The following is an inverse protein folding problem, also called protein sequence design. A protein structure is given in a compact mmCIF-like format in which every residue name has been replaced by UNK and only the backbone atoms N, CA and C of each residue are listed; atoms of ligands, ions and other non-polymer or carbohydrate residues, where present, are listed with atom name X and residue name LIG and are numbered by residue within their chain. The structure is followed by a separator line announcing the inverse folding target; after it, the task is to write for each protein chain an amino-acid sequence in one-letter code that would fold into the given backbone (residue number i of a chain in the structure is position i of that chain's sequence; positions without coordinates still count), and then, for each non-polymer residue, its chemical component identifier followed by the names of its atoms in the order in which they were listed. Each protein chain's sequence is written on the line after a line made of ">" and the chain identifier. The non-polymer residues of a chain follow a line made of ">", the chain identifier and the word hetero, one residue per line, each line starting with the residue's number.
data_IF_769670365745
#
_entry.id   IF_769670365745
#
_cell.length_a   1.000
_cell.length_b   1.000
_cell.length_c   1.000
_cell.angle_alpha   90.00
_cell.angle_beta   90.00
_cell.angle_gamma   90.00
#
_symmetry.space_group_name_H-M   'P 1'
#
loop_
_entity.id
_entity.type
_entity.pdbx_description
1 polymer ?
#
# COMPACT_ATOMS: atom_id res chain seq x y z
N UNK A 1 -11.41 -23.07 8.81
CA UNK A 1 -10.65 -22.08 8.19
C UNK A 1 -10.95 -21.57 6.70
N UNK A 2 -11.19 -19.94 7.09
CA UNK A 2 -11.65 -19.68 5.38
C UNK A 2 -10.18 -19.89 4.54
N UNK A 3 -10.39 -20.69 3.51
CA UNK A 3 -9.50 -20.13 2.16
C UNK A 3 -8.89 -18.96 1.66
N UNK A 4 -8.15 -18.39 1.64
CA UNK A 4 -7.81 -16.80 1.45
C UNK A 4 -7.19 -17.33 0.06
N UNK A 5 -7.76 -15.62 -0.79
CA UNK A 5 -6.98 -16.28 -2.22
C UNK A 5 -5.53 -15.55 -2.16
N UNK A 6 -4.73 -16.15 -2.74
CA UNK A 6 -3.22 -15.74 -2.87
C UNK A 6 -3.22 -15.03 -3.83
N UNK A 7 -2.66 -13.89 -4.23
CA UNK A 7 -2.23 -12.93 -4.63
C UNK A 7 -1.11 -13.31 -5.95
N UNK A 8 -1.19 -13.01 -7.19
CA UNK A 8 -0.01 -13.13 -7.85
C UNK A 8 1.34 -12.81 -7.66
N UNK A 9 2.66 -13.08 -7.42
CA UNK A 9 4.09 -12.15 -7.56
C UNK A 9 3.83 -11.52 -8.01
N UNK A 10 4.62 -10.23 -7.69
CA UNK A 10 5.10 -9.18 -8.48
C UNK A 10 6.67 -9.91 -9.40
N UNK A 11 6.73 -9.31 -10.86
CA UNK A 11 7.73 -9.36 -11.76
C UNK A 11 8.42 -7.67 -11.70
N UNK A 12 9.72 -7.24 -12.11
CA UNK A 12 10.23 -6.49 -12.92
C UNK A 12 9.51 -5.67 -13.46
N UNK A 13 9.48 -4.56 -13.70
CA UNK A 13 8.22 -3.58 -14.40
C UNK A 13 6.57 -3.47 -14.24
N UNK A 14 6.46 -4.35 -13.38
CA UNK A 14 5.17 -4.78 -12.79
C UNK A 14 4.74 -2.95 -11.91
N UNK A 15 3.34 -2.38 -12.01
CA UNK A 15 2.74 -1.13 -11.60
C UNK A 15 2.26 -1.53 -10.22
N UNK A 16 2.85 -0.45 -9.55
CA UNK A 16 2.17 -0.78 -7.61
C UNK A 16 1.70 0.93 -7.49
N UNK A 17 0.69 0.73 -6.97
CA UNK A 17 -0.07 1.74 -6.45
C UNK A 17 0.67 2.01 -4.75
N UNK A 18 1.00 3.30 -4.64
CA UNK A 18 1.18 3.96 -3.17
C UNK A 18 -0.23 4.87 -2.64
N UNK A 19 -0.68 4.51 -1.75
CA UNK A 19 -1.76 4.90 -1.15
C UNK A 19 -1.57 5.56 0.24
N UNK A 20 -2.30 6.58 0.71
CA UNK A 20 -2.61 7.07 2.28
C UNK A 20 -3.71 7.14 2.88
N UNK A 21 -3.82 5.46 3.35
CA UNK A 21 -5.34 5.21 4.22
C UNK A 21 -5.44 5.66 5.50
N UNK A 22 -4.27 6.26 5.82
CA UNK A 22 -4.48 6.96 7.50
C UNK A 22 -3.85 7.53 7.91
N UNK A 23 -2.69 8.28 8.11
CA UNK A 23 -1.93 9.44 8.54
C UNK A 23 -1.42 9.54 6.68
N UNK A 24 -1.80 10.77 6.25
CA UNK A 24 -1.35 11.36 4.94
C UNK A 24 -0.16 12.30 4.82
N UNK A 25 0.51 12.39 5.56
CA UNK A 25 2.24 12.62 6.30
C UNK A 25 2.95 12.85 5.13
N UNK A 26 2.36 11.41 3.65
CA UNK A 26 3.37 11.32 2.71
C UNK A 26 3.83 12.89 1.57
N UNK A 27 2.36 13.46 1.64
CA UNK A 27 1.76 14.44 0.92
C UNK A 27 2.25 16.29 1.66
N UNK A 28 2.75 15.79 2.46
CA UNK A 28 3.45 17.18 3.48
C UNK A 28 4.64 17.50 2.96
N UNK A 29 4.75 18.67 2.56
CA UNK A 29 5.65 19.18 2.07
C UNK A 29 7.19 18.91 2.63
N UNK A 30 7.04 18.93 4.31
CA UNK A 30 8.05 18.43 5.14
C UNK A 30 9.11 17.03 4.71
N UNK A 31 7.79 16.56 4.71
CA UNK A 31 7.76 14.92 4.34
C UNK A 31 8.27 14.72 2.75
N UNK A 32 7.55 15.11 2.02
CA UNK A 32 7.97 14.73 0.53
C UNK A 32 9.07 14.09 0.18
N UNK A 33 10.24 14.41 0.46
CA UNK A 33 11.42 14.05 0.55
C UNK A 33 11.69 12.57 0.63
N UNK A 34 10.84 12.55 2.13
CA UNK A 34 10.99 11.10 2.29
C UNK A 34 10.26 9.78 1.86
N UNK A 35 9.09 10.17 1.08
CA UNK A 35 8.13 9.53 0.62
C UNK A 35 9.06 10.05 -1.04
N UNK A 36 9.38 10.57 -1.59
CA UNK A 36 10.59 10.49 -2.42
C UNK A 36 11.41 9.62 -2.78
N UNK A 37 12.39 9.50 -2.31
CA UNK A 37 13.32 8.47 -1.19
C UNK A 37 12.88 6.90 -1.15
N UNK A 38 11.71 6.95 -0.50
CA UNK A 38 10.88 5.41 -0.52
C UNK A 38 10.80 5.11 -1.66
N UNK A 39 9.86 5.87 -2.66
CA UNK A 39 9.31 6.09 -3.85
C UNK A 39 10.51 5.65 -4.91
N UNK A 40 11.99 5.91 -5.17
CA UNK A 40 12.73 5.97 -6.12
C UNK A 40 13.60 4.22 -5.55
N UNK A 41 13.21 3.59 -4.34
CA UNK A 41 13.71 2.60 -4.19
C UNK A 41 13.15 1.30 -4.42
N UNK A 42 11.85 1.45 -4.61
CA UNK A 42 10.54 0.96 -5.45
C UNK A 42 11.10 0.67 -6.83
N UNK A 43 11.21 1.72 -7.55
CA UNK A 43 12.02 1.78 -8.44
C UNK A 43 13.45 0.88 -9.08
N UNK A 44 14.13 1.42 -7.98
CA UNK A 44 15.17 1.18 -8.46
C UNK A 44 16.29 -0.06 -7.83
N UNK A 45 15.17 -0.60 -6.21
CA UNK A 45 15.97 -1.93 -6.08
C UNK A 45 15.17 -2.75 -6.68
N UNK A 46 14.00 -2.81 -6.63
CA UNK A 46 12.60 -3.25 -7.18
C UNK A 46 12.58 -3.24 -8.33
N UNK A 47 12.64 -2.60 -9.29
CA UNK A 47 12.63 -2.36 -11.17
C UNK A 47 11.29 -2.10 -10.98
N UNK A 48 10.44 -1.56 -10.01
CA UNK A 48 8.62 -1.28 -9.87
C UNK A 48 8.18 0.07 -10.99
N UNK A 49 7.29 -0.33 -11.59
CA UNK A 49 6.99 1.03 -11.86
C UNK A 49 6.12 1.67 -10.72
N UNK A 50 6.39 2.59 -9.83
CA UNK A 50 5.38 3.61 -8.75
C UNK A 50 4.31 4.50 -9.39
N UNK A 51 2.73 4.28 -8.87
CA UNK A 51 1.54 4.97 -9.33
C UNK A 51 1.14 5.65 -7.83
N UNK A 52 0.91 6.85 -8.01
CA UNK A 52 0.18 7.65 -7.11
C UNK A 52 -1.15 7.33 -7.18
N UNK A 53 -2.26 7.35 -6.45
CA UNK A 53 -3.53 7.29 -6.83
C UNK A 53 -3.68 8.57 -6.21
N UNK A 54 -4.63 9.44 -6.57
CA UNK A 54 -5.49 10.93 -6.50
C UNK A 54 -4.89 11.37 -5.57
N UNK A 55 -5.40 10.60 -4.27
CA UNK A 55 -5.14 11.30 -2.87
C UNK A 55 -4.21 11.10 -2.25
N UNK A 56 -2.85 10.56 -2.76
CA UNK A 56 -2.22 9.68 -1.88
C UNK A 56 -1.05 10.97 -1.71
N UNK A 57 -0.88 11.72 -1.89
CA UNK A 57 -0.18 12.40 -1.71
C UNK A 57 -0.69 14.19 -1.61
N UNK A 58 -2.14 14.13 -1.30
CA UNK A 58 -3.03 14.93 -0.97
C UNK A 58 -2.67 15.52 0.94
N UNK A 59 -2.05 15.31 1.29
CA UNK A 59 -1.52 15.87 2.71
C UNK A 59 -2.29 15.56 3.86
N UNK A 60 -1.87 15.49 5.28
CA UNK A 60 -2.12 15.17 6.07
C UNK A 60 -3.77 15.93 6.26
N UNK A 61 -3.89 16.95 6.31
CA UNK A 61 -4.86 17.31 6.74
C UNK A 61 -6.18 17.21 5.90
N UNK A 62 -6.05 17.35 4.36
CA UNK A 62 -6.90 16.75 3.69
C UNK A 62 -7.27 15.20 3.70
N UNK A 63 -6.55 14.46 3.99
CA UNK A 63 -6.82 12.74 4.13
C UNK A 63 -7.46 12.68 5.87
N UNK A 64 -7.39 13.47 6.65
CA UNK A 64 -7.65 12.96 7.74
C UNK A 64 -9.30 13.61 7.58
N UNK A 65 -9.51 14.92 6.99
CA UNK A 65 -11.26 14.77 6.52
C UNK A 65 -11.72 14.14 5.95
N UNK A 66 -11.29 14.16 5.14
CA UNK A 66 -11.44 12.80 3.42
C UNK A 66 -11.51 11.04 3.64
N UNK A 67 -11.91 10.19 4.87
CA UNK A 67 -11.94 8.84 4.60
C UNK A 67 -12.71 8.86 3.55
N UNK A 68 -13.78 8.92 2.91
CA UNK A 68 -14.05 8.34 1.68
C UNK A 68 -13.36 8.64 0.29
N UNK A 69 -12.50 9.67 0.53
CA UNK A 69 -11.14 9.39 -0.47
C UNK A 69 -10.50 9.07 -0.56
N UNK A 70 -9.79 8.57 0.89
CA UNK A 70 -8.74 7.14 0.98
C UNK A 70 -9.51 5.63 0.74
N UNK A 71 -10.63 5.69 0.97
CA UNK A 71 -11.65 4.46 0.08
C UNK A 71 -11.81 4.54 -1.11
N UNK A 72 -11.96 5.86 -1.78
CA UNK A 72 -11.51 6.03 -2.92
C UNK A 72 -10.40 5.25 -4.04
N UNK A 73 -9.37 5.66 -3.39
CA UNK A 73 -7.99 5.59 -3.56
C UNK A 73 -7.85 4.11 -3.56
N UNK A 74 -8.23 3.25 -2.19
CA UNK A 74 -8.39 2.03 -2.35
C UNK A 74 -8.94 1.13 -3.03
N UNK A 75 -10.39 1.59 -3.74
CA UNK A 75 -11.02 1.13 -4.47
C UNK A 75 -10.47 1.11 -5.77
N UNK A 76 -10.05 2.39 -6.30
CA UNK A 76 -9.30 2.52 -7.59
C UNK A 76 -8.32 1.43 -7.94
N UNK A 77 -7.49 1.35 -6.90
CA UNK A 77 -6.03 0.79 -6.74
C UNK A 77 -6.29 -0.81 -6.83
N UNK A 78 -7.69 -1.04 -6.57
CA UNK A 78 -7.94 -2.80 -6.34
C UNK A 78 -8.64 -2.56 -8.21
N UNK A 79 -9.88 -2.16 -8.56
CA UNK A 79 -9.96 -1.98 -9.76
C UNK A 79 -9.23 -2.23 -11.17
N UNK A 80 -8.15 -1.39 -10.58
CA UNK A 80 -7.24 -0.70 -11.96
C UNK A 80 -6.34 -2.15 -12.11
N UNK A 81 -6.57 -3.12 -13.39
CA UNK A 81 -5.79 -4.38 -13.63
C UNK A 81 -4.52 -4.21 -13.97
N UNK A 82 -3.92 -2.80 -14.40
CA UNK A 82 -2.35 -2.58 -14.42
C UNK A 82 -1.55 -2.74 -13.44
N UNK A 83 -2.16 -2.34 -12.15
CA UNK A 83 -1.77 -2.29 -10.51
C UNK A 83 -1.59 -3.59 -10.13
N UNK A 84 -0.43 -3.99 -9.53
CA UNK A 84 -0.01 -5.85 -9.65
C UNK A 84 0.34 -5.95 -8.10
N UNK A 85 -0.01 -4.58 -7.78
CA UNK A 85 -0.14 -4.44 -5.75
C UNK A 85 -0.12 -2.93 -5.58
N UNK A 86 -0.51 -2.93 -3.63
CA UNK A 86 -0.95 -2.18 -3.38
C UNK A 86 0.30 -1.77 -2.22
N UNK A 87 0.69 -0.45 -2.09
CA UNK A 87 1.94 -0.72 -0.53
C UNK A 87 1.62 0.98 -0.30
N UNK A 88 1.16 0.65 1.55
CA UNK A 88 0.78 1.78 2.74
C UNK A 88 2.05 2.44 2.61
N UNK A 89 1.81 4.04 2.38
CA UNK A 89 2.68 4.90 2.55
C UNK A 89 3.55 4.98 4.21
N UNK A 90 2.43 4.70 4.82
CA UNK A 90 2.58 4.90 6.28
C UNK A 90 1.16 4.41 6.98
N UNK A 91 1.26 3.94 8.40
CA UNK A 91 0.16 3.66 9.59
C UNK A 91 -0.23 5.14 9.82
N UNK A 92 -1.02 4.82 11.35
CA UNK A 92 -1.55 6.26 11.72
C UNK A 92 -2.83 5.20 12.56
N UNK A 93 -4.19 5.46 12.93
CA UNK A 93 -4.46 5.74 13.96
C UNK A 93 -6.19 5.78 13.88
N UNK A 94 -6.59 5.72 12.33
CA UNK A 94 -8.25 6.32 12.21
C UNK A 94 -8.11 5.23 10.59
N UNK A 95 -7.89 4.68 10.10
CA UNK A 95 -8.10 4.18 9.04
C UNK A 95 -9.67 3.38 9.09
N UNK A 96 -10.04 2.91 10.28
CA UNK A 96 -11.25 2.33 10.39
C UNK A 96 -12.63 3.27 9.63
N UNK A 97 -11.97 4.43 9.76
CA UNK A 97 -13.18 5.54 9.27
C UNK A 97 -13.58 5.55 8.06
N UNK A 98 -12.77 4.82 7.11
CA UNK A 98 -12.79 4.07 5.64
C UNK A 98 -14.51 2.55 5.56
N UNK A 99 -14.24 2.42 6.44
CA UNK A 99 -15.47 1.11 6.62
C UNK A 99 -16.43 1.11 5.91
N UNK A 100 -17.44 2.39 6.26
CA UNK A 100 -18.97 2.73 5.52
C UNK A 100 -18.89 2.90 3.79
N UNK A 101 -17.61 2.92 3.52
CA UNK A 101 -17.28 3.52 2.02
C UNK A 101 -16.54 2.28 1.18
N UNK A 102 -15.76 0.97 1.85
CA UNK A 102 -15.71 -0.08 1.72
C UNK A 102 -16.66 -0.85 0.83
N UNK A 103 -15.82 -1.17 -0.75
CA UNK A 103 -17.04 -2.66 -1.37
C UNK A 103 -15.65 -3.40 -1.28
N UNK A 104 -16.79 -4.70 -0.22
CA UNK A 104 -15.87 -5.95 -0.47
C UNK A 104 -15.87 -6.58 -2.11
N UNK A 105 -16.67 -6.36 -2.73
CA UNK A 105 -16.62 -7.06 -3.88
C UNK A 105 -16.00 -6.38 -4.82
N UNK A 106 -15.17 -5.61 -4.74
CA UNK A 106 -13.97 -4.94 -5.13
C UNK A 106 -13.33 -5.42 -5.56
N UNK A 107 -12.79 -5.69 -3.60
CA UNK A 107 -11.81 -5.93 -3.32
C UNK A 107 -11.52 -7.56 -3.81
N UNK A 108 -12.78 -8.51 -3.55
CA UNK A 108 -12.50 -9.82 -3.60
C UNK A 108 -12.55 -10.38 -5.24
N UNK A 109 -12.90 -9.01 -6.14
CA UNK A 109 -12.80 -9.58 -7.53
C UNK A 109 -11.90 -9.11 -8.28
N UNK A 110 -10.62 -8.40 -7.75
CA UNK A 110 -9.30 -8.26 -7.68
C UNK A 110 -8.38 -8.64 -6.97
N UNK A 111 -8.04 -9.55 -7.08
CA UNK A 111 -6.81 -10.22 -6.01
C UNK A 111 -5.68 -9.54 -6.82
N UNK A 112 -4.83 -9.49 -5.32
CA UNK A 112 -3.36 -8.55 -5.52
C UNK A 112 -2.81 -8.32 -4.71
N UNK A 113 -1.62 -7.93 -4.64
CA UNK A 113 -0.80 -7.95 -3.42
C UNK A 113 -1.58 -6.54 -2.50
N UNK A 114 -1.49 -6.76 -1.20
CA UNK A 114 -2.14 -5.36 -0.42
C UNK A 114 -0.69 -5.68 0.97
N UNK A 115 0.03 -4.47 1.09
CA UNK A 115 1.22 -4.82 1.99
C UNK A 115 1.54 -3.41 2.70
N UNK A 116 1.12 -3.32 4.00
CA UNK A 116 1.75 -2.54 5.09
C UNK A 116 1.56 -3.30 6.62
N UNK A 117 1.70 -1.96 7.43
CA UNK A 117 1.34 -2.47 8.68
C UNK A 117 0.97 -1.40 9.71
N UNK A 118 1.06 -1.68 11.08
CA UNK A 118 0.44 -0.73 12.58
C UNK A 118 -0.91 -0.71 11.88
N UNK A 119 -1.64 0.75 11.99
CA UNK A 119 -2.87 0.82 11.67
C UNK A 119 -3.34 0.58 10.31
N UNK A 120 -2.34 0.42 9.39
CA UNK A 120 -3.03 -0.74 8.21
C UNK A 120 -3.66 -1.84 8.55
N UNK A 121 -3.73 -2.75 9.66
CA UNK A 121 -4.35 -4.04 10.01
C UNK A 121 -5.63 -3.57 9.60
N UNK A 122 -6.65 -1.98 9.86
CA UNK A 122 -8.01 -2.39 9.20
C UNK A 122 -7.78 -2.95 7.92
N UNK A 123 -6.82 -2.14 7.08
CA UNK A 123 -7.04 -2.48 5.59
C UNK A 123 -6.90 -4.01 5.21
N UNK A 124 -5.86 -4.79 6.06
CA UNK A 124 -5.84 -6.06 6.35
C UNK A 124 -6.81 -7.29 6.82
N UNK A 125 -7.98 -6.12 7.42
CA UNK A 125 -8.89 -6.82 7.76
C UNK A 125 -10.11 -6.69 6.71
N UNK A 126 -10.28 -5.91 6.02
CA UNK A 126 -11.03 -5.64 4.80
C UNK A 126 -10.32 -6.54 3.58
N UNK A 127 -9.28 -7.00 2.91
CA UNK A 127 -8.45 -7.97 2.41
C UNK A 127 -9.32 -9.02 2.85
N UNK A 128 -8.99 -9.67 4.37
CA UNK A 128 -9.53 -10.87 4.87
C UNK A 128 -10.72 -11.27 4.88
N UNK A 129 -11.98 -9.95 5.38
CA UNK A 129 -13.41 -10.11 4.80
C UNK A 129 -13.77 -10.09 3.22
N UNK A 130 -12.51 -9.74 2.48
CA UNK A 130 -13.30 -10.07 1.01
C UNK A 130 -12.32 -11.15 0.53
N UNK A 131 -11.86 -11.82 1.27
CA UNK A 131 -11.38 -13.34 1.70
C UNK A 131 -9.99 -13.52 0.32
N UNK A 132 -8.87 -12.11 0.44
CA UNK A 132 -7.86 -12.35 0.19
C UNK A 132 -6.67 -12.02 0.99
N UNK A 133 -5.33 -13.12 0.82
CA UNK A 133 -4.72 -12.78 1.64
C UNK A 133 -3.68 -11.53 1.52
N UNK A 134 -3.71 -10.81 2.56
CA UNK A 134 -2.79 -9.30 2.09
C UNK A 134 -1.61 -9.94 3.17
N UNK A 135 -0.23 -8.82 2.69
CA UNK A 135 1.08 -9.38 3.65
C UNK A 135 1.15 -8.14 4.72
N UNK A 136 1.48 -8.44 5.94
CA UNK A 136 1.64 -7.54 7.04
C UNK A 136 3.51 -6.97 6.82
N UNK A 137 3.68 -6.07 6.23
CA UNK A 137 4.68 -5.79 5.86
C UNK A 137 5.68 -4.30 6.18
N UNK A 138 6.57 -4.04 5.22
CA UNK A 138 6.91 -2.88 4.89
C UNK A 138 6.19 -1.71 4.43
N UNK A 139 6.68 -0.59 4.95
CA UNK A 139 5.53 0.77 4.28
C UNK A 139 7.12 1.74 3.55
N UNK A 140 5.91 2.51 2.93
CA UNK A 140 7.33 3.50 2.40
C UNK A 140 7.56 3.88 3.30
N UNK A 141 7.51 5.08 4.33
CA UNK A 141 7.84 5.79 4.67
C UNK A 141 9.00 5.62 6.12
N UNK A 142 8.76 4.24 6.50
CA UNK A 142 9.22 3.58 7.66
C UNK A 142 10.45 3.01 6.91
N UNK A 143 10.22 2.09 6.12
CA UNK A 143 11.33 0.74 5.33
C UNK A 143 11.58 0.97 4.61
N UNK A 144 10.95 1.55 2.82
CA UNK A 144 11.69 1.20 2.08
C UNK A 144 12.63 3.22 1.99
N UNK A 145 12.09 3.81 2.92
CA UNK A 145 12.89 4.82 2.86
C UNK A 145 13.78 5.21 4.25
N UNK A 146 14.26 3.96 4.65
CA UNK A 146 15.41 4.11 5.54
C UNK A 146 16.91 5.03 4.93
N UNK A 147 17.52 5.80 6.04
CA UNK A 147 18.37 6.36 5.38
C UNK A 147 19.35 5.72 5.05
N UNK A 148 20.29 6.29 3.94
CA UNK A 148 21.07 5.97 3.24
C UNK A 148 20.94 4.81 2.42
N UNK A 149 20.26 3.89 3.33
CA UNK A 149 20.30 2.61 2.13
C UNK A 149 19.15 1.51 2.96
N UNK A 150 18.53 0.60 2.45
CA UNK A 150 17.59 -0.23 2.94
C UNK A 150 18.08 -1.32 3.26
N UNK A 151 17.62 -1.84 4.33
CA UNK A 151 18.23 -3.11 5.64
C UNK A 151 18.56 -3.92 4.62
N UNK A 152 19.42 -4.76 4.60
CA UNK A 152 19.34 -6.47 3.26
C UNK A 152 18.62 -7.24 3.77
N UNK A 153 17.85 -7.18 5.18
CA UNK A 153 17.59 -8.18 5.48
C UNK A 153 15.69 -8.06 4.74
N UNK A 154 15.22 -6.27 5.32
CA UNK A 154 13.67 -5.71 4.26
C UNK A 154 14.17 -6.24 3.49
N UNK A 155 15.10 -6.20 2.26
CA UNK A 155 15.64 -6.18 0.53
C UNK A 155 14.92 -7.80 0.56
N UNK A 156 15.70 -8.64 1.12
CA UNK A 156 15.91 -10.16 1.01
C UNK A 156 14.32 -10.59 1.34
N UNK A 157 13.48 -9.95 2.25
CA UNK A 157 12.40 -10.65 2.27
C UNK A 157 11.22 -10.21 1.86
N UNK A 158 11.39 -9.05 1.04
CA UNK A 158 10.53 -8.67 0.24
C UNK A 158 10.56 -9.00 -1.57
N UNK A 159 11.91 -9.96 -1.24
CA UNK A 159 12.31 -10.71 -2.93
C UNK A 159 11.56 -11.83 -2.45
N UNK A 160 11.71 -12.32 -1.45
CA UNK A 160 11.22 -14.33 -0.85
C UNK A 160 9.95 -14.16 -1.02
N UNK A 161 9.22 -12.68 -0.34
CA UNK A 161 7.57 -12.58 -0.22
C UNK A 161 7.09 -12.94 -1.43
N UNK A 162 7.37 -11.37 -1.88
CA UNK A 162 6.52 -10.62 -3.19
C UNK A 162 7.15 -11.13 -4.70
N UNK A 163 8.25 -11.55 -4.74
CA UNK A 163 8.81 -11.55 -6.17
C UNK A 163 9.02 -13.27 -6.22
N UNK A 164 9.21 -13.80 -5.58
CA UNK A 164 9.43 -15.64 -5.42
C UNK A 164 8.61 -16.33 -5.45
N UNK A 165 7.37 -16.13 -4.34
CA UNK A 165 6.21 -17.06 -3.70
C UNK A 165 5.43 -17.15 -4.49
#
# INVERSE_FOLDING_TARGET
>A
MKILKKPNRLNRGDKIALVSLSWGGAGDENLLWRYKQGKERLEQVFGLEVVEMKHTLAGTEYIYNHPEKRAEDLMNAFQDKSIKGIIACIGGIDSIRMLPFIDFDIISNNPKIFMGYSDTTTTHLFCYKAGISSIYGPTLLVDFAENVSMSPYTVEHIEKTLFKS
#
